data_IF_146999741181
#
_entry.id   IF_146999741181
#
_cell.length_a   1.000
_cell.length_b   1.000
_cell.length_c   1.000
_cell.angle_alpha   90.00
_cell.angle_beta   90.00
_cell.angle_gamma   90.00
#
_symmetry.space_group_name_H-M   'P 1'
#
loop_
_entity.id
_entity.type
_entity.pdbx_description
1 polymer ?
#
# COMPACT_ATOMS: atom_id res chain seq x y z
N UNK A 1 -9.20 -16.90 44.71
CA UNK A 1 -9.93 -16.53 43.52
C UNK A 1 -9.22 -15.47 43.14
N UNK A 2 -8.34 -15.74 42.29
CA UNK A 2 -7.39 -14.33 41.46
C UNK A 2 -8.99 -13.03 40.90
N UNK A 3 -9.57 -12.34 41.10
CA UNK A 3 -10.27 -11.66 40.68
C UNK A 3 -9.78 -11.13 39.05
N UNK A 4 -10.89 -11.02 38.15
CA UNK A 4 -10.37 -11.06 36.58
C UNK A 4 -10.31 -9.68 36.77
N UNK A 5 -8.91 -9.42 36.01
CA UNK A 5 -8.26 -8.00 35.81
C UNK A 5 -8.88 -7.29 34.49
N UNK A 6 -10.15 -8.17 33.65
CA UNK A 6 -10.87 -7.27 32.80
C UNK A 6 -12.15 -6.83 33.62
N UNK A 7 -12.76 -5.86 33.27
CA UNK A 7 -14.23 -5.52 33.82
C UNK A 7 -15.15 -6.65 33.25
N UNK A 8 -16.33 -5.97 33.70
CA UNK A 8 -17.22 -7.20 33.57
C UNK A 8 -18.38 -6.52 32.48
N UNK A 9 -17.94 -5.47 31.92
CA UNK A 9 -18.36 -4.80 30.38
C UNK A 9 -17.69 -5.32 29.44
N UNK A 10 -16.49 -5.80 29.49
CA UNK A 10 -15.28 -6.28 28.12
C UNK A 10 -16.31 -7.78 27.47
N UNK A 11 -16.98 -8.40 28.75
CA UNK A 11 -17.58 -9.58 27.68
C UNK A 11 -18.84 -9.44 26.65
N UNK A 12 -19.20 -7.97 27.17
CA UNK A 12 -20.14 -7.33 26.08
C UNK A 12 -19.38 -6.94 24.62
N UNK A 13 -18.18 -7.11 24.66
CA UNK A 13 -17.75 -6.19 23.44
C UNK A 13 -17.62 -7.75 22.51
N UNK A 14 -18.02 -6.99 21.22
CA UNK A 14 -17.86 -7.90 20.05
C UNK A 14 -16.46 -8.19 19.56
N UNK A 15 -15.42 -7.46 20.31
CA UNK A 15 -13.51 -7.60 19.93
C UNK A 15 -12.88 -8.53 20.89
N UNK A 16 -12.19 -9.06 20.29
CA UNK A 16 -11.42 -10.12 21.81
C UNK A 16 -9.97 -9.49 22.00
N UNK A 17 -10.87 -9.43 23.32
CA UNK A 17 -9.59 -8.78 24.53
C UNK A 17 -8.33 -9.98 24.98
N UNK A 18 -7.58 -9.66 25.14
CA UNK A 18 -6.58 -10.41 26.15
C UNK A 18 -5.72 -9.75 26.89
N UNK A 19 -5.87 -10.20 28.33
CA UNK A 19 -4.60 -9.11 28.97
C UNK A 19 -3.29 -9.70 29.25
N UNK A 20 -2.21 -8.89 29.16
CA UNK A 20 -0.78 -10.08 29.19
C UNK A 20 0.12 -9.49 30.56
N UNK A 21 0.86 -10.01 31.38
CA UNK A 21 1.79 -9.47 31.92
C UNK A 21 2.97 -9.21 31.49
N UNK A 22 2.98 -7.84 31.62
CA UNK A 22 4.29 -7.11 30.69
C UNK A 22 5.48 -7.84 30.86
N UNK A 23 6.17 -8.47 31.86
CA UNK A 23 7.48 -9.04 32.26
C UNK A 23 7.68 -10.18 31.39
N UNK A 24 6.45 -10.87 31.63
CA UNK A 24 6.65 -12.97 31.03
C UNK A 24 5.72 -12.63 30.19
N UNK A 25 4.81 -11.83 29.75
CA UNK A 25 3.68 -11.81 28.28
C UNK A 25 2.99 -13.29 28.72
N UNK A 26 2.49 -13.29 30.09
CA UNK A 26 1.48 -14.56 30.32
C UNK A 26 0.55 -14.17 30.03
N UNK A 27 -0.65 -14.84 29.57
CA UNK A 27 -1.97 -14.69 29.70
C UNK A 27 -2.58 -14.45 31.05
N UNK A 28 -3.44 -13.23 31.52
CA UNK A 28 -3.67 -12.92 32.57
C UNK A 28 -5.29 -13.08 32.68
N UNK A 29 -5.68 -13.04 31.59
CA UNK A 29 -7.21 -13.04 31.37
C UNK A 29 -7.54 -12.52 29.74
N UNK A 30 -8.75 -12.95 29.90
CA UNK A 30 -9.70 -13.12 28.37
C UNK A 30 -10.92 -12.68 28.88
N UNK A 31 -11.66 -12.12 27.41
CA UNK A 31 -12.98 -11.77 27.11
C UNK A 31 -13.62 -12.83 26.78
N UNK A 32 -14.79 -13.51 26.79
CA UNK A 32 -15.69 -13.99 25.90
C UNK A 32 -15.81 -14.00 24.31
N UNK A 33 -15.62 -12.55 24.02
CA UNK A 33 -15.12 -12.67 22.31
C UNK A 33 -14.07 -13.78 21.90
N UNK A 34 -12.67 -13.03 23.12
CA UNK A 34 -11.34 -14.24 22.70
C UNK A 34 -11.96 -15.64 23.12
N UNK A 35 -12.44 -16.22 23.76
CA UNK A 35 -12.90 -17.50 23.93
C UNK A 35 -13.54 -17.85 22.68
N UNK A 36 -14.66 -17.20 22.22
CA UNK A 36 -15.15 -17.40 20.87
C UNK A 36 -14.21 -17.39 19.97
N UNK A 37 -12.98 -16.61 20.04
CA UNK A 37 -12.07 -16.76 18.04
C UNK A 37 -10.46 -17.74 18.41
N UNK A 38 -10.41 -17.98 19.79
CA UNK A 38 -9.58 -19.47 19.82
C UNK A 38 -10.22 -20.54 20.16
N UNK A 39 -11.17 -20.36 20.50
CA UNK A 39 -12.73 -21.72 21.37
C UNK A 39 -11.70 -22.25 22.35
N UNK A 40 -11.10 -21.85 23.25
CA UNK A 40 -10.66 -22.18 23.99
C UNK A 40 -11.39 -20.95 25.69
N UNK A 41 -11.71 -21.47 26.84
CA UNK A 41 -11.71 -21.13 28.09
C UNK A 41 -10.49 -20.69 28.37
N UNK A 42 -11.07 -18.74 29.06
CA UNK A 42 -9.58 -18.17 29.47
C UNK A 42 -8.66 -19.07 30.61
N UNK A 43 -9.26 -20.24 31.38
CA UNK A 43 -8.43 -20.65 31.81
C UNK A 43 -7.16 -21.56 31.34
N UNK A 44 -7.91 -22.34 29.88
CA UNK A 44 -7.02 -23.12 29.05
C UNK A 44 -6.22 -21.70 28.30
N UNK A 45 -7.35 -20.95 27.95
CA UNK A 45 -5.56 -19.52 27.53
C UNK A 45 -4.78 -19.41 28.47
N UNK A 46 -5.06 -18.97 29.72
CA UNK A 46 -3.74 -18.71 31.00
C UNK A 46 -2.80 -19.64 30.85
N UNK A 47 -3.33 -21.47 30.50
CA UNK A 47 -2.08 -22.51 30.81
C UNK A 47 -1.17 -22.96 29.57
N UNK A 48 -2.10 -22.17 28.24
CA UNK A 48 -1.54 -22.62 27.27
C UNK A 48 -0.68 -21.52 26.66
N UNK A 49 -0.66 -20.04 26.97
CA UNK A 49 -0.39 -18.86 27.43
C UNK A 49 -0.10 -18.72 25.15
N UNK A 50 0.55 -17.65 25.12
CA UNK A 50 0.55 -17.32 23.34
C UNK A 50 1.33 -18.50 23.03
N UNK A 51 2.48 -18.93 23.00
CA UNK A 51 3.33 -20.37 22.56
C UNK A 51 2.04 -21.35 22.01
N UNK A 52 1.01 -21.82 22.98
CA UNK A 52 0.35 -23.10 23.02
C UNK A 52 -0.94 -22.86 22.01
N UNK A 53 -0.91 -21.30 21.51
CA UNK A 53 -2.40 -20.88 20.28
C UNK A 53 -1.74 -20.36 19.36
N UNK A 54 -0.25 -20.20 19.60
CA UNK A 54 0.58 -19.98 17.94
C UNK A 54 0.35 -20.78 17.05
N UNK A 55 1.32 -20.43 15.78
CA UNK A 55 1.80 -21.65 14.70
C UNK A 55 3.33 -21.81 14.81
N UNK A 56 3.64 -22.96 15.11
CA UNK A 56 4.64 -23.56 14.82
C UNK A 56 5.88 -22.68 13.61
N UNK A 57 5.84 -21.60 13.62
CA UNK A 57 7.12 -20.72 12.65
C UNK A 57 7.91 -19.70 13.78
N UNK A 58 9.32 -19.68 13.23
CA UNK A 58 9.91 -18.62 13.80
C UNK A 58 9.67 -17.26 13.60
N UNK A 59 8.54 -16.94 12.78
CA UNK A 59 7.65 -15.46 12.74
C UNK A 59 6.95 -15.55 13.96
N UNK A 60 6.34 -16.31 14.41
CA UNK A 60 5.06 -16.43 15.51
C UNK A 60 5.86 -17.22 16.46
N UNK A 61 6.66 -16.94 17.07
CA UNK A 61 7.69 -17.66 18.30
C UNK A 61 7.10 -16.30 19.75
N UNK A 62 7.13 -17.10 20.77
CA UNK A 62 7.42 -16.88 21.85
C UNK A 62 7.97 -15.66 21.88
N UNK A 63 9.55 -15.86 21.94
CA UNK A 63 10.51 -14.51 22.03
C UNK A 63 9.99 -13.19 21.62
N UNK A 64 9.92 -13.07 19.66
CA UNK A 64 8.84 -12.09 19.57
C UNK A 64 7.24 -12.02 19.87
N UNK A 65 6.77 -12.36 20.07
CA UNK A 65 5.37 -12.31 21.03
C UNK A 65 5.65 -11.35 22.54
N UNK A 66 6.87 -11.81 23.32
CA UNK A 66 7.35 -11.30 24.88
C UNK A 66 8.17 -10.00 23.89
N UNK A 67 9.02 -9.90 23.00
CA UNK A 67 9.61 -8.78 22.48
C UNK A 67 8.42 -7.93 22.41
N UNK A 68 7.52 -8.13 21.43
CA UNK A 68 6.09 -6.99 21.34
C UNK A 68 5.71 -6.32 22.42
N UNK A 69 4.98 -7.41 23.65
CA UNK A 69 4.71 -6.89 24.72
C UNK A 69 5.67 -6.07 25.60
N UNK A 70 6.64 -6.41 26.09
CA UNK A 70 7.76 -5.71 26.46
C UNK A 70 7.72 -4.11 25.59
N UNK A 71 7.99 -3.99 24.30
CA UNK A 71 7.74 -2.69 24.13
C UNK A 71 5.96 -2.18 23.91
N UNK A 72 5.51 -2.83 24.15
CA UNK A 72 4.39 -2.09 24.60
C UNK A 72 3.86 -1.79 25.88
N UNK A 73 4.67 -2.55 27.02
CA UNK A 73 4.41 -2.35 28.13
C UNK A 73 5.31 -0.71 28.59
N UNK A 74 6.18 -0.41 27.81
CA UNK A 74 7.24 0.88 27.70
C UNK A 74 6.54 1.99 26.65
N UNK A 75 5.38 1.74 26.60
CA UNK A 75 4.51 2.94 25.69
C UNK A 75 4.74 2.57 23.91
N UNK A 76 5.60 2.11 23.73
CA UNK A 76 5.34 1.75 22.15
C UNK A 76 4.29 1.11 21.87
N UNK A 77 3.04 1.37 21.34
CA UNK A 77 1.42 1.11 21.08
C UNK A 77 2.46 -0.22 19.72
N UNK A 78 2.20 -1.51 19.96
CA UNK A 78 2.52 -2.60 18.80
C UNK A 78 1.47 -2.79 17.93
N UNK A 79 0.92 -2.75 16.68
CA UNK A 79 0.40 -3.63 15.58
C UNK A 79 0.73 -4.27 14.60
N UNK A 80 0.18 -5.79 14.67
CA UNK A 80 0.88 -6.57 13.46
C UNK A 80 0.34 -7.39 13.66
N UNK A 81 0.34 -8.43 12.14
CA UNK A 81 -0.49 -9.93 12.34
C UNK A 81 0.20 -10.69 12.81
N UNK A 82 -1.00 -11.93 13.20
CA UNK A 82 -0.25 -12.82 13.50
C UNK A 82 -1.27 -14.50 12.95
N UNK A 83 -0.34 -15.40 13.45
CA UNK A 83 -1.15 -16.74 12.83
C UNK A 83 -1.09 -17.31 14.25
N UNK A 84 -2.67 -17.92 14.17
CA UNK A 84 -3.34 -18.86 15.70
C UNK A 84 -3.47 -20.15 15.12
N UNK A 85 -3.65 -20.89 16.02
CA UNK A 85 -4.11 -22.22 15.68
C UNK A 85 -5.34 -22.32 17.16
N UNK A 86 -6.63 -22.48 16.13
CA UNK A 86 -7.69 -22.89 16.93
C UNK A 86 -7.94 -24.06 18.14
N UNK A 87 -8.93 -24.04 18.87
CA UNK A 87 -8.93 -25.52 19.60
C UNK A 87 -9.50 -27.20 18.60
N UNK A 88 -9.89 -26.69 17.82
CA UNK A 88 -9.95 -27.24 16.80
C UNK A 88 -9.19 -27.84 15.37
N UNK A 89 -8.27 -26.96 15.65
CA UNK A 89 -6.94 -26.94 14.93
C UNK A 89 -7.29 -25.92 13.28
N UNK A 90 -8.43 -25.49 13.44
CA UNK A 90 -7.79 -24.13 12.25
C UNK A 90 -7.17 -23.12 12.81
N UNK A 91 -6.73 -22.74 11.58
CA UNK A 91 -5.79 -21.92 11.11
C UNK A 91 -6.32 -20.16 11.22
N UNK A 92 -5.72 -19.73 12.08
CA UNK A 92 -6.56 -18.36 11.54
C UNK A 92 -5.68 -17.20 11.41
N UNK A 93 -5.71 -15.77 10.72
CA UNK A 93 -5.11 -14.98 10.99
C UNK A 93 -5.55 -13.96 11.63
N UNK A 94 -5.24 -13.38 12.46
CA UNK A 94 -5.50 -12.05 13.58
C UNK A 94 -4.19 -10.93 13.20
N UNK A 95 -4.91 -9.98 13.57
CA UNK A 95 -4.51 -8.20 13.88
C UNK A 95 -4.52 -8.55 15.18
N UNK A 96 -3.21 -8.05 15.66
CA UNK A 96 -2.90 -7.85 17.05
C UNK A 96 -2.71 -6.51 17.60
N UNK A 97 -3.22 -5.70 17.75
CA UNK A 97 -2.56 -4.45 18.88
C UNK A 97 -2.33 -4.14 20.49
N UNK A 98 -1.32 -4.31 20.75
CA UNK A 98 -1.15 -4.29 22.04
C UNK A 98 -0.58 -2.83 22.29
N UNK A 99 -1.62 -2.34 23.81
CA UNK A 99 -1.27 -1.35 24.59
C UNK A 99 -1.48 -1.73 26.04
N UNK A 100 -0.40 -0.16 26.49
CA UNK A 100 -0.19 -0.35 27.96
C UNK A 100 -1.47 0.34 28.56
N UNK A 101 -1.66 -0.52 29.35
CA UNK A 101 -3.08 -0.33 30.25
C UNK A 101 -2.70 -0.34 32.30
N UNK A 102 -3.66 0.58 33.14
CA UNK A 102 -3.54 0.27 34.50
C UNK A 102 -4.91 -0.17 34.70
N UNK A 103 -4.72 -1.70 35.11
CA UNK A 103 -5.93 -2.61 35.89
C UNK A 103 -5.85 -2.72 36.85
N UNK A 104 -6.44 -1.69 37.78
CA UNK A 104 -6.57 -1.55 39.17
C UNK A 104 -5.02 -0.99 39.67
N UNK A 105 -4.41 -1.12 40.06
CA UNK A 105 -3.10 -0.83 40.76
C UNK A 105 -1.93 -1.42 40.05
N UNK A 106 -2.18 -2.21 39.14
CA UNK A 106 -1.61 -3.21 38.20
C UNK A 106 -0.95 -2.57 36.68
N UNK A 107 -0.03 -2.64 36.41
CA UNK A 107 0.36 -2.29 35.30
C UNK A 107 0.54 -3.69 34.22
N UNK A 108 -0.54 -3.69 33.03
CA UNK A 108 -0.81 -4.83 31.93
C UNK A 108 -0.57 -4.30 30.66
N UNK A 109 -0.58 -5.15 29.84
CA UNK A 109 -0.93 -4.87 28.54
C UNK A 109 -1.71 -5.60 27.23
N UNK A 110 -2.55 -4.96 27.16
CA UNK A 110 -3.73 -5.12 26.88
C UNK A 110 -3.95 -5.46 25.15
N UNK A 111 -3.96 -6.89 24.44
CA UNK A 111 -4.03 -6.89 23.13
C UNK A 111 -5.47 -7.13 22.51
N UNK A 112 -5.96 -6.20 22.11
CA UNK A 112 -6.98 -5.72 21.09
C UNK A 112 -6.70 -6.77 20.08
N UNK A 113 -7.57 -7.72 19.51
CA UNK A 113 -7.55 -8.48 18.83
C UNK A 113 -8.92 -8.95 17.54
N UNK A 114 -8.57 -8.67 16.34
CA UNK A 114 -9.16 -8.80 15.56
C UNK A 114 -8.72 -10.31 14.19
N UNK A 115 -10.35 -10.80 13.97
CA UNK A 115 -9.87 -11.80 13.11
C UNK A 115 -9.99 -11.37 11.60
N UNK A 116 -8.68 -11.67 11.02
CA UNK A 116 -8.08 -11.35 9.44
C UNK A 116 -8.74 -12.17 8.44
N UNK A 117 -9.29 -13.46 9.05
CA UNK A 117 -8.70 -14.60 7.91
C UNK A 117 -9.82 -14.78 6.84
N UNK A 118 -10.87 -14.03 6.89
CA UNK A 118 -11.77 -13.94 5.64
C UNK A 118 -11.11 -13.00 4.90
N UNK A 119 -10.45 -11.60 5.14
CA UNK A 119 -9.87 -11.09 4.66
C UNK A 119 -8.70 -11.34 3.61
N UNK A 120 -7.99 -12.16 4.39
CA UNK A 120 -6.63 -12.51 4.11
C UNK A 120 -7.04 -13.67 3.26
N UNK A 121 -8.32 -14.30 3.01
CA UNK A 121 -8.52 -15.46 1.92
C UNK A 121 -9.01 -15.19 0.91
N UNK A 122 -9.92 -13.71 0.97
CA UNK A 122 -10.30 -12.75 -0.24
C UNK A 122 -9.55 -12.41 -1.02
N UNK A 123 -8.02 -11.54 -0.28
CA UNK A 123 -7.03 -11.21 -0.70
C UNK A 123 -5.95 -12.11 -1.37
N UNK A 124 -5.87 -13.14 -0.83
CA UNK A 124 -4.72 -14.13 -1.49
C UNK A 124 -5.85 -14.86 -2.51
N UNK A 125 -6.97 -15.34 -3.09
CA UNK A 125 -7.94 -15.73 -3.92
C UNK A 125 -7.95 -14.62 -5.17
N UNK A 126 -7.86 -13.37 -4.77
CA UNK A 126 -8.20 -12.35 -6.16
C UNK A 126 -6.56 -12.07 -6.15
N UNK A 127 -5.34 -12.26 -5.69
CA UNK A 127 -3.78 -12.34 -6.07
C UNK A 127 -4.11 -13.42 -7.10
N UNK A 128 -4.32 -14.79 -6.97
CA UNK A 128 -4.24 -16.25 -7.60
C UNK A 128 -4.64 -15.86 -9.04
N UNK A 129 -6.21 -15.36 -8.89
CA UNK A 129 -6.75 -14.77 -10.28
C UNK A 129 -6.25 -13.62 -11.19
N UNK A 130 -5.71 -12.74 -10.42
CA UNK A 130 -4.86 -12.18 -10.96
C UNK A 130 -3.87 -11.98 -11.66
N UNK A 131 -2.96 -13.35 -10.79
CA UNK A 131 -1.66 -14.41 -11.58
C UNK A 131 -2.05 -15.08 -12.21
N UNK A 132 -2.74 -15.74 -12.54
CA UNK A 132 -3.34 -16.23 -13.91
C UNK A 132 -3.81 -15.65 -15.25
N UNK A 133 -4.82 -14.49 -14.77
CA UNK A 133 -4.95 -13.47 -15.82
C UNK A 133 -3.92 -12.91 -16.39
N UNK A 134 -2.96 -12.92 -15.77
CA UNK A 134 -1.67 -11.80 -16.23
C UNK A 134 -0.97 -12.58 -16.45
N UNK A 135 -0.66 -14.03 -16.64
CA UNK A 135 -0.02 -14.78 -17.65
C UNK A 135 -0.29 -14.83 -18.81
N UNK A 136 -1.87 -15.48 -18.62
CA UNK A 136 -2.43 -16.10 -20.35
C UNK A 136 -2.30 -14.94 -20.87
N UNK A 137 -2.78 -13.45 -20.43
CA UNK A 137 -2.83 -11.99 -21.06
C UNK A 137 -1.48 -11.90 -22.27
N UNK A 138 -0.49 -12.09 -20.98
CA UNK A 138 0.52 -11.92 -21.44
C UNK A 138 1.10 -12.54 -22.52
N UNK A 139 1.13 -13.59 -22.29
CA UNK A 139 1.11 -14.83 -23.63
C UNK A 139 0.33 -14.70 -24.69
N UNK A 140 -0.73 -13.92 -24.64
CA UNK A 140 -1.68 -13.63 -25.87
C UNK A 140 -1.05 -12.86 -26.55
N UNK A 141 -0.94 -11.66 -25.53
CA UNK A 141 -0.15 -10.25 -26.36
C UNK A 141 0.93 -10.40 -27.10
N UNK A 142 1.72 -11.05 -26.42
CA UNK A 142 3.28 -11.63 -27.13
C UNK A 142 3.10 -12.33 -28.36
N UNK A 143 1.97 -13.19 -29.29
CA UNK A 143 1.04 -13.13 -30.15
C UNK A 143 0.62 -12.11 -30.89
N UNK A 144 -0.17 -11.44 -30.55
CA UNK A 144 -0.61 -10.45 -30.91
C UNK A 144 0.37 -9.39 -31.74
N UNK A 145 1.97 -8.71 -30.79
CA UNK A 145 2.61 -8.56 -31.25
C UNK A 145 3.64 -8.65 -32.51
N UNK A 146 4.01 -10.58 -31.95
CA UNK A 146 5.08 -10.95 -32.53
C UNK A 146 3.84 -11.02 -34.39
N UNK A 147 2.63 -10.98 -34.35
CA UNK A 147 1.73 -11.31 -35.72
C UNK A 147 1.83 -9.67 -36.24
N UNK A 148 1.77 -9.16 -35.67
CA UNK A 148 1.59 -7.34 -35.98
C UNK A 148 2.72 -7.02 -36.40
N UNK A 149 4.00 -7.12 -35.91
CA UNK A 149 5.41 -6.96 -36.36
C UNK A 149 5.46 -7.55 -37.34
N UNK A 150 5.03 -8.73 -37.85
CA UNK A 150 5.09 -9.62 -38.82
C UNK A 150 4.39 -9.25 -40.13
N UNK A 151 3.14 -8.68 -39.87
CA UNK A 151 2.25 -8.05 -40.61
C UNK A 151 3.02 -6.61 -41.03
N UNK A 152 3.11 -5.82 -40.55
CA UNK A 152 4.47 -4.01 -40.45
C UNK A 152 5.43 -4.82 -41.47
N UNK A 153 5.96 -5.86 -41.67
CA UNK A 153 7.32 -6.01 -42.54
C UNK A 153 6.55 -6.56 -43.56
N UNK A 154 5.34 -7.00 -43.87
CA UNK A 154 5.01 -7.67 -45.25
C UNK A 154 4.14 -7.02 -45.87
N UNK A 155 3.90 -5.42 -45.17
CA UNK A 155 2.45 -4.76 -45.89
C UNK A 155 3.46 -3.76 -46.59
N UNK A 156 3.25 -3.68 -48.03
CA UNK A 156 3.80 -2.33 -48.88
C UNK A 156 2.52 -1.14 -48.79
N UNK A 157 1.61 -1.29 -48.21
CA UNK A 157 0.53 -0.18 -48.69
C UNK A 157 0.53 0.31 -47.17
N UNK A 158 0.59 1.89 -47.02
CA UNK A 158 0.83 2.68 -46.13
C UNK A 158 -0.96 2.45 -45.13
N UNK A 159 -1.97 2.06 -45.72
CA UNK A 159 -3.05 2.13 -44.49
C UNK A 159 -2.96 0.55 -43.61
N UNK A 160 -2.41 -0.32 -43.91
CA UNK A 160 -2.18 -1.48 -43.28
C UNK A 160 -1.01 -1.09 -42.13
N UNK A 161 -0.06 -0.68 -42.44
CA UNK A 161 1.26 -0.19 -41.92
C UNK A 161 0.35 0.00 -40.56
N UNK A 162 -0.54 1.34 -40.89
CA UNK A 162 -1.04 2.24 -39.75
C UNK A 162 -2.05 1.03 -38.89
N UNK A 163 -2.24 0.03 -39.61
CA UNK A 163 -3.63 -0.52 -38.78
C UNK A 163 -2.55 -1.70 -38.01
N UNK A 164 -1.39 -2.10 -38.28
CA UNK A 164 -0.69 -2.97 -37.85
C UNK A 164 -0.05 -1.96 -36.47
N UNK A 165 0.32 -0.70 -36.88
CA UNK A 165 0.89 -0.38 -35.74
C UNK A 165 0.02 0.43 -34.63
N UNK A 166 -1.48 0.36 -35.34
CA UNK A 166 -2.53 0.23 -33.70
C UNK A 166 -2.83 -0.67 -33.29
N UNK A 167 -2.79 -1.87 -33.66
CA UNK A 167 -2.73 -3.34 -33.11
C UNK A 167 -1.78 -3.44 -32.08
N UNK A 168 0.00 -3.28 -32.79
CA UNK A 168 1.25 -3.10 -31.74
C UNK A 168 1.32 -1.99 -30.52
N UNK A 169 0.38 -1.05 -30.75
CA UNK A 169 -0.05 0.02 -29.65
C UNK A 169 -0.37 -0.55 -28.68
N UNK A 170 -1.66 -0.84 -28.87
CA UNK A 170 -2.70 -1.84 -27.83
C UNK A 170 -2.38 -2.32 -27.41
N UNK A 171 -1.81 -3.53 -28.17
CA UNK A 171 -0.92 -4.82 -27.53
C UNK A 171 -0.04 -4.26 -26.25
N UNK A 172 0.80 -3.75 -26.56
CA UNK A 172 1.90 -2.90 -25.88
C UNK A 172 1.32 -2.27 -24.97
N UNK A 173 0.01 -1.81 -24.54
CA UNK A 173 -0.51 -1.33 -23.68
C UNK A 173 -1.25 -1.99 -23.01
N UNK A 174 -2.16 -2.58 -23.23
CA UNK A 174 -2.85 -4.08 -22.34
C UNK A 174 -1.27 -4.62 -21.57
N UNK A 175 -0.18 -5.12 -22.36
CA UNK A 175 1.20 -5.58 -21.54
C UNK A 175 1.77 -4.77 -20.52
N UNK A 176 2.06 -3.37 -20.69
CA UNK A 176 1.95 -2.51 -19.71
C UNK A 176 1.02 -2.14 -18.17
N UNK A 177 -0.57 -2.42 -18.71
CA UNK A 177 -1.57 -2.36 -17.81
C UNK A 177 -1.66 -3.64 -16.23
N UNK A 178 -0.83 -4.58 -17.29
CA UNK A 178 -0.75 -5.98 -16.42
C UNK A 178 0.63 -5.89 -16.03
N UNK A 179 1.42 -5.21 -16.02
CA UNK A 179 2.96 -5.43 -15.69
C UNK A 179 2.12 -4.68 -14.17
N UNK A 180 1.60 -3.39 -14.46
CA UNK A 180 1.14 -2.10 -13.41
C UNK A 180 0.42 -3.52 -12.18
N UNK A 181 -0.61 -3.75 -12.45
CA UNK A 181 -1.61 -4.80 -11.36
C UNK A 181 -0.39 -5.74 -11.41
N UNK A 182 0.30 -6.59 -11.83
CA UNK A 182 1.76 -7.11 -10.87
C UNK A 182 2.11 -6.73 -9.93
N UNK A 183 3.02 -5.09 -10.20
CA UNK A 183 3.04 -4.24 -9.58
C UNK A 183 2.46 -3.72 -8.01
N UNK A 184 1.26 -3.77 -8.09
CA UNK A 184 0.39 -3.65 -6.95
C UNK A 184 0.23 -4.59 -6.41
N UNK A 185 -0.08 -5.64 -6.88
CA UNK A 185 0.34 -7.14 -6.02
C UNK A 185 1.50 -7.37 -5.09
N UNK A 186 2.47 -6.93 -5.54
CA UNK A 186 3.99 -7.26 -5.11
C UNK A 186 3.53 -6.15 -3.76
N UNK A 187 3.27 -5.02 -4.17
CA UNK A 187 3.39 -3.96 -2.90
C UNK A 187 2.28 -4.42 -1.58
N UNK A 188 1.48 -5.15 -2.56
CA UNK A 188 -0.26 -5.06 -1.04
C UNK A 188 0.23 -6.81 -0.85
N UNK A 189 1.08 -7.10 -1.10
CA UNK A 189 1.62 -8.64 -0.56
C UNK A 189 2.73 -8.93 -0.11
N UNK A 190 3.72 -7.77 0.18
CA UNK A 190 4.28 -7.61 1.18
C UNK A 190 3.54 -7.97 3.17
N UNK A 191 3.32 -8.61 3.38
CA UNK A 191 3.12 -8.62 4.66
C UNK A 191 3.79 -7.69 5.64
N UNK A 192 4.85 -7.33 5.66
CA UNK A 192 5.55 -6.10 6.40
C UNK A 192 5.72 -5.39 5.24
N UNK A 193 4.72 -4.75 4.78
CA UNK A 193 5.34 -2.62 4.71
C UNK A 193 5.84 -2.17 5.98
N UNK A 194 7.35 -2.30 5.44
CA UNK A 194 8.34 -1.60 5.55
C UNK A 194 8.11 -0.27 5.56
N UNK A 195 7.17 0.65 6.06
CA UNK A 195 6.88 1.91 6.29
C UNK A 195 7.98 2.33 6.66
N UNK A 196 9.03 3.48 6.41
CA UNK A 196 10.55 3.90 7.10
C UNK A 196 10.17 5.23 6.56
N UNK A 197 10.42 5.86 7.40
CA UNK A 197 11.02 7.33 7.15
C UNK A 197 11.30 7.62 6.01
N UNK A 198 10.82 8.60 4.93
CA UNK A 198 10.95 8.61 3.47
C UNK A 198 11.49 10.76 3.40
N UNK A 199 12.77 10.84 3.00
CA UNK A 199 13.07 11.71 3.11
C UNK A 199 12.46 12.62 1.18
N UNK A 200 11.49 13.07 1.11
CA UNK A 200 10.79 13.29 0.13
C UNK A 200 11.98 14.46 -0.82
N UNK A 201 12.33 15.38 -0.55
CA UNK A 201 13.25 15.84 -1.52
C UNK A 201 14.01 15.25 -2.31
N UNK A 202 14.80 14.23 -1.34
CA UNK A 202 16.16 13.27 -1.34
C UNK A 202 15.34 12.19 -2.59
N UNK A 203 14.19 11.71 -2.43
CA UNK A 203 13.26 11.09 -3.25
C UNK A 203 13.35 11.50 -4.50
N UNK A 204 12.68 12.24 -4.75
CA UNK A 204 12.75 13.02 -6.08
C UNK A 204 13.73 13.65 -7.11
N UNK A 205 15.19 14.02 -6.44
CA UNK A 205 16.30 14.35 -6.61
C UNK A 205 17.27 12.63 -7.52
N UNK A 206 16.81 11.81 -6.70
CA UNK A 206 17.19 10.13 -7.12
C UNK A 206 16.17 10.29 -8.77
N UNK A 207 14.63 10.30 -8.79
CA UNK A 207 14.04 10.12 -9.20
C UNK A 207 14.61 10.95 -10.77
N UNK A 208 14.55 12.13 -10.11
CA UNK A 208 14.56 13.46 -11.62
C UNK A 208 16.20 13.13 -12.14
N UNK A 209 17.12 12.64 -11.43
CA UNK A 209 18.19 12.00 -12.21
C UNK A 209 18.14 10.83 -13.02
N UNK A 210 17.40 9.66 -12.65
CA UNK A 210 17.33 7.96 -13.04
C UNK A 210 16.05 8.84 -14.64
N UNK A 211 14.84 9.39 -14.50
CA UNK A 211 14.47 9.66 -15.58
C UNK A 211 15.24 10.41 -16.57
N UNK A 212 15.49 11.45 -16.52
CA UNK A 212 17.07 12.05 -17.19
C UNK A 212 17.64 11.01 -18.01
N UNK A 213 18.16 10.44 -17.17
CA UNK A 213 18.86 9.04 -17.69
C UNK A 213 18.30 8.48 -18.90
N UNK A 214 17.38 7.88 -18.28
CA UNK A 214 16.16 7.07 -18.87
C UNK A 214 15.62 7.60 -20.82
N UNK A 215 15.37 9.13 -20.36
CA UNK A 215 14.71 9.72 -21.51
C UNK A 215 15.33 11.12 -21.77
N UNK A 216 16.49 10.69 -22.41
CA UNK A 216 17.84 12.48 -22.50
C UNK A 216 17.53 13.70 -23.14
N UNK A 217 15.56 13.46 -24.19
CA UNK A 217 15.50 14.27 -24.62
C UNK A 217 14.53 15.36 -23.23
N UNK A 218 14.32 14.85 -22.49
CA UNK A 218 12.87 15.27 -21.33
C UNK A 218 13.70 16.01 -20.62
N UNK A 219 13.15 17.31 -19.33
CA UNK A 219 14.02 18.20 -18.74
C UNK A 219 13.49 17.33 -17.36
N UNK A 220 13.85 17.09 -16.41
CA UNK A 220 13.30 16.93 -14.99
C UNK A 220 14.03 17.64 -13.69
N UNK A 221 13.31 18.78 -13.62
CA UNK A 221 13.79 19.54 -12.25
C UNK A 221 12.65 19.45 -11.21
N UNK A 222 13.78 19.94 -9.90
CA UNK A 222 13.19 19.47 -8.59
C UNK A 222 12.87 20.90 -7.95
N UNK A 223 11.86 21.15 -7.27
CA UNK A 223 11.46 22.47 -6.71
C UNK A 223 10.98 22.07 -5.00
N UNK A 224 11.98 22.36 -4.58
CA UNK A 224 11.42 22.35 -2.58
C UNK A 224 11.31 23.61 -2.46
N UNK A 225 10.12 24.12 -1.90
CA UNK A 225 9.39 25.20 -1.13
C UNK A 225 9.27 25.00 0.05
N UNK A 226 9.76 24.08 1.25
CA UNK A 226 10.45 24.29 2.24
C UNK A 226 11.50 24.03 2.72
N UNK A 227 12.22 24.77 3.82
CA UNK A 227 13.33 24.37 4.79
C UNK A 227 13.23 23.18 6.11
N UNK A 228 11.80 23.24 6.33
CA UNK A 228 12.02 22.21 7.00
C UNK A 228 11.98 20.71 6.98
N UNK A 229 11.72 20.65 5.62
CA UNK A 229 12.01 19.01 5.44
C UNK A 229 10.51 18.46 5.02
N UNK A 230 10.50 17.16 3.97
CA UNK A 230 9.02 16.67 3.61
C UNK A 230 9.83 15.13 3.76
N UNK A 231 9.08 14.84 5.04
CA UNK A 231 9.45 13.59 5.53
C UNK A 231 7.97 12.69 5.78
N UNK A 232 7.81 11.65 5.31
CA UNK A 232 7.03 10.80 5.53
C UNK A 232 6.79 9.39 5.40
N UNK A 233 5.96 8.89 6.59
CA UNK A 233 6.07 7.51 6.42
C UNK A 233 5.82 6.70 5.02
N UNK A 234 6.71 5.98 4.35
CA UNK A 234 6.44 5.52 3.23
C UNK A 234 6.74 4.26 2.74
N UNK A 235 6.29 3.10 2.28
CA UNK A 235 7.07 2.01 1.43
C UNK A 235 7.38 2.32 -0.03
N UNK A 236 7.41 1.28 -0.43
CA UNK A 236 8.26 1.06 -2.10
C UNK A 236 7.09 1.87 -3.26
N UNK A 237 5.46 1.59 -2.05
CA UNK A 237 4.37 2.24 -3.62
C UNK A 237 4.57 3.82 -3.66
N UNK A 238 4.94 4.28 -3.01
CA UNK A 238 5.20 5.90 -3.08
C UNK A 238 6.31 5.97 -4.16
N UNK A 239 7.71 5.43 -4.12
CA UNK A 239 8.06 5.45 -5.34
C UNK A 239 8.06 5.40 -6.44
N UNK A 240 6.97 4.27 -6.71
CA UNK A 240 6.63 3.82 -7.71
C UNK A 240 5.41 4.70 -8.33
N UNK A 241 4.40 5.01 -7.68
CA UNK A 241 3.36 6.15 -7.65
C UNK A 241 3.71 7.44 -8.34
N UNK A 242 5.08 7.68 -7.86
CA UNK A 242 5.96 8.93 -8.54
C UNK A 242 6.74 8.39 -9.74
N UNK A 243 7.28 7.49 -9.83
CA UNK A 243 7.74 6.54 -10.82
C UNK A 243 6.66 6.75 -12.05
N UNK A 244 5.01 6.49 -12.01
CA UNK A 244 4.82 6.57 -13.03
C UNK A 244 3.65 7.85 -13.25
N UNK A 245 3.64 9.02 -12.29
CA UNK A 245 3.70 10.15 -12.61
C UNK A 245 4.36 10.67 -13.72
N UNK A 246 5.41 10.88 -13.15
CA UNK A 246 6.85 11.51 -14.00
C UNK A 246 6.86 11.04 -15.76
N UNK A 247 6.82 9.30 -15.57
CA UNK A 247 6.58 8.41 -17.00
C UNK A 247 5.58 8.99 -17.43
N UNK A 248 4.24 9.05 -17.43
CA UNK A 248 3.31 9.73 -18.13
C UNK A 248 3.28 11.03 -18.68
N UNK A 249 3.95 11.71 -17.83
CA UNK A 249 4.11 13.37 -18.03
C UNK A 249 5.02 13.49 -19.49
N UNK A 250 6.44 12.23 -19.24
CA UNK A 250 6.99 12.70 -20.19
C UNK A 250 6.61 11.59 -21.80
N UNK A 251 6.11 10.75 -21.79
CA UNK A 251 5.45 9.98 -22.84
C UNK A 251 3.84 9.86 -23.22
N UNK A 252 3.30 11.07 -22.69
CA UNK A 252 1.86 11.39 -22.98
C UNK A 252 2.38 12.94 -23.47
N UNK A 253 3.64 13.89 -23.49
CA UNK A 253 4.01 14.62 -23.84
C UNK A 253 4.30 14.82 -25.43
N UNK A 254 3.44 15.92 -26.28
CA UNK A 254 3.23 16.03 -27.91
C UNK A 254 4.62 16.93 -28.26
N UNK A 255 5.60 17.65 -26.98
CA UNK A 255 6.49 18.73 -27.48
C UNK A 255 7.84 18.26 -27.59
N UNK A 256 8.28 18.37 -28.53
CA UNK A 256 10.19 18.02 -28.63
C UNK A 256 10.87 17.58 -27.43
N UNK A 257 10.72 18.33 -26.33
CA UNK A 257 11.23 18.50 -25.02
C UNK A 257 10.29 18.58 -23.86
N UNK A 258 10.09 17.74 -24.09
CA UNK A 258 9.15 17.64 -22.07
C UNK A 258 9.39 17.89 -21.00
N UNK A 259 8.71 18.75 -20.54
CA UNK A 259 9.20 19.78 -19.11
C UNK A 259 8.27 19.15 -17.75
N UNK A 260 9.44 18.78 -17.64
CA UNK A 260 8.24 17.65 -16.05
C UNK A 260 8.94 18.67 -14.14
N UNK A 261 8.18 19.13 -13.54
CA UNK A 261 8.59 19.55 -12.32
C UNK A 261 7.87 18.59 -11.31
N UNK A 262 8.83 18.50 -10.65
CA UNK A 262 8.91 17.49 -9.17
C UNK A 262 8.61 18.37 -7.86
N UNK A 263 7.65 18.82 -7.12
CA UNK A 263 7.60 20.00 -6.19
C UNK A 263 7.57 19.08 -5.14
N UNK A 264 7.99 19.35 -4.00
CA UNK A 264 7.88 18.98 -2.52
C UNK A 264 7.63 20.17 -1.84
N UNK A 265 6.24 20.63 -1.01
CA UNK A 265 5.51 21.07 0.20
C UNK A 265 5.43 20.56 1.06
N UNK A 266 4.84 21.49 2.43
CA UNK A 266 4.46 21.05 3.82
C UNK A 266 3.00 21.77 3.86
N UNK A 267 2.21 21.40 4.18
CA UNK A 267 1.11 21.87 4.86
C UNK A 267 1.13 22.06 6.46
N UNK A 268 1.48 22.49 7.19
CA UNK A 268 1.76 22.72 8.19
C UNK A 268 0.11 23.06 8.92
N UNK A 269 -0.91 23.51 8.20
CA UNK A 269 -2.46 23.63 8.70
C UNK A 269 -2.92 21.90 9.08
N UNK A 270 -2.71 21.18 8.14
CA UNK A 270 -3.12 19.71 8.17
C UNK A 270 -2.07 18.43 8.35
N UNK A 271 -0.62 19.17 8.77
CA UNK A 271 0.10 18.05 8.65
C UNK A 271 0.42 17.04 7.40
N UNK A 272 0.46 18.05 6.53
CA UNK A 272 0.66 17.06 5.60
C UNK A 272 1.66 16.99 4.77
N UNK A 273 2.20 16.59 4.01
CA UNK A 273 3.55 16.40 2.82
C UNK A 273 2.61 16.63 1.46
N UNK A 274 2.99 17.74 0.29
CA UNK A 274 2.43 17.79 -0.70
C UNK A 274 3.59 17.70 -1.82
N UNK A 275 3.17 16.49 -2.46
CA UNK A 275 4.17 16.46 -3.72
C UNK A 275 3.35 16.54 -5.04
N UNK A 276 3.97 17.27 -5.86
CA UNK A 276 3.43 17.83 -7.07
C UNK A 276 4.58 16.95 -8.40
N UNK A 277 3.80 16.41 -9.44
CA UNK A 277 4.32 16.34 -10.98
C UNK A 277 3.92 16.85 -11.55
N UNK A 278 4.44 18.18 -12.19
CA UNK A 278 3.68 19.04 -12.73
C UNK A 278 4.39 19.03 -14.51
N UNK A 279 3.59 19.08 -15.56
CA UNK A 279 3.97 18.78 -16.90
C UNK A 279 3.67 20.01 -17.63
N UNK A 280 3.93 20.34 -18.67
CA UNK A 280 3.77 21.15 -20.12
C UNK A 280 3.18 20.07 -21.02
N UNK A 281 2.54 18.91 -20.71
CA UNK A 281 2.02 18.61 -21.77
C UNK A 281 0.22 18.89 -21.82
N UNK A 282 -0.38 18.14 -22.65
CA UNK A 282 -2.18 18.15 -23.36
C UNK A 282 -2.48 17.72 -21.84
N UNK A 283 -3.94 18.19 -21.96
CA UNK A 283 -4.51 18.18 -20.52
C UNK A 283 -4.92 16.82 -20.28
N UNK A 284 -5.22 15.86 -19.33
CA UNK A 284 -5.56 15.02 -19.35
C UNK A 284 -7.12 15.12 -19.39
N UNK A 285 -7.79 14.31 -19.96
CA UNK A 285 -9.16 13.88 -20.36
C UNK A 285 -9.64 14.20 -19.02
N UNK A 286 -11.23 14.50 -19.31
CA UNK A 286 -11.98 15.26 -18.31
C UNK A 286 -12.48 13.86 -17.33
N UNK A 287 -12.73 12.68 -18.39
CA UNK A 287 -13.43 11.17 -18.23
C UNK A 287 -12.58 10.55 -17.80
N UNK A 288 -10.90 10.77 -17.71
CA UNK A 288 -10.07 10.18 -16.61
C UNK A 288 -10.25 10.58 -15.79
N UNK A 289 -9.94 11.90 -15.70
CA UNK A 289 -10.36 12.47 -14.35
C UNK A 289 -11.06 11.91 -13.49
N UNK A 290 -12.75 11.96 -13.74
CA UNK A 290 -13.79 11.29 -13.40
C UNK A 290 -13.53 10.51 -13.09
N UNK A 291 -13.38 9.16 -13.90
CA UNK A 291 -12.86 7.88 -13.44
C UNK A 291 -11.97 7.57 -11.99
N UNK A 292 -11.46 8.78 -11.77
CA UNK A 292 -10.66 8.71 -10.30
C UNK A 292 -11.52 9.00 -9.14
N UNK A 293 -12.13 10.51 -9.11
CA UNK A 293 -13.07 11.04 -8.24
C UNK A 293 -14.11 9.87 -7.87
N UNK A 294 -15.06 9.22 -8.64
CA UNK A 294 -15.96 8.57 -8.41
C UNK A 294 -15.10 6.89 -8.25
N UNK A 295 -15.92 6.10 -7.12
CA UNK A 295 -15.41 5.06 -6.47
C UNK A 295 -15.69 4.00 -7.84
N UNK A 296 -15.54 4.30 -8.66
CA UNK A 296 -15.71 3.62 -10.07
C UNK A 296 -14.94 2.24 -10.27
N UNK A 297 -16.03 1.14 -10.25
CA UNK A 297 -15.32 0.21 -10.26
C UNK A 297 -14.56 0.05 -11.87
N UNK A 298 -13.14 -0.54 -12.10
CA UNK A 298 -12.32 -1.04 -12.91
C UNK A 298 -12.64 -1.37 -14.50
N UNK A 299 -14.25 -1.75 -14.11
CA UNK A 299 -14.90 -2.51 -15.98
C UNK A 299 -15.36 -1.41 -16.53
N UNK A 300 -15.49 0.00 -15.74
CA UNK A 300 -16.31 1.01 -16.97
C UNK A 300 -15.29 1.93 -17.22
N UNK A 301 -13.66 1.98 -17.25
CA UNK A 301 -12.81 2.45 -17.89
C UNK A 301 -12.47 1.46 -18.84
N UNK A 302 -13.53 2.46 -20.03
CA UNK A 302 -13.17 2.78 -21.39
C UNK A 302 -12.06 2.70 -22.39
N UNK A 303 -11.13 2.41 -22.86
CA UNK A 303 -9.83 2.56 -23.33
C UNK A 303 -8.35 3.00 -22.21
N UNK A 304 -7.68 1.95 -21.84
CA UNK A 304 -6.31 1.89 -21.59
C UNK A 304 -4.90 2.81 -20.80
N UNK A 305 -5.87 4.19 -20.55
CA UNK A 305 -5.29 5.46 -20.50
C UNK A 305 -5.51 5.37 -19.02
N UNK A 306 -6.90 5.25 -18.24
CA UNK A 306 -7.17 5.84 -17.00
C UNK A 306 -6.17 4.89 -16.13
N UNK A 307 -5.54 3.92 -15.88
CA UNK A 307 -4.95 2.45 -15.36
C UNK A 307 -3.67 3.44 -14.46
N UNK A 308 -2.77 3.93 -15.15
CA UNK A 308 -2.13 4.91 -14.33
C UNK A 308 -2.39 5.60 -13.31
N UNK A 309 -3.27 6.24 -13.41
CA UNK A 309 -3.82 7.16 -12.76
C UNK A 309 -4.57 6.90 -11.32
N UNK A 310 -5.44 5.46 -11.75
CA UNK A 310 -5.76 4.64 -10.41
C UNK A 310 -4.59 4.18 -9.45
N UNK A 311 -3.12 3.52 -10.51
CA UNK A 311 -2.47 3.17 -9.77
C UNK A 311 -1.88 3.77 -8.82
N UNK A 312 -1.30 5.32 -9.20
CA UNK A 312 -0.99 6.29 -8.74
C UNK A 312 -2.23 6.78 -7.43
N UNK A 313 -3.41 6.64 -7.50
CA UNK A 313 -4.59 6.82 -6.79
C UNK A 313 -3.90 5.85 -5.30
N UNK A 314 -4.29 4.46 -5.79
CA UNK A 314 -3.76 3.00 -4.74
C UNK A 314 -2.59 3.46 -4.09
N UNK A 315 -1.36 3.60 -4.90
CA UNK A 315 -0.30 4.07 -4.24
C UNK A 315 -0.65 5.02 -3.26
N UNK A 316 -1.02 6.57 -3.41
CA UNK A 316 -1.28 7.23 -2.30
C UNK A 316 -2.30 6.90 -1.40
N UNK A 317 -3.46 6.36 -1.82
CA UNK A 317 -4.45 6.30 -0.50
C UNK A 317 -3.72 4.89 0.32
N UNK A 318 -2.91 3.96 0.01
CA UNK A 318 -2.10 2.57 0.99
C UNK A 318 -1.33 3.37 1.70
N UNK A 319 -0.48 4.72 1.64
CA UNK A 319 0.01 5.45 2.37
C UNK A 319 -0.74 6.49 3.44
N UNK A 320 -2.16 6.43 3.33
CA UNK A 320 -2.97 7.20 4.40
C UNK A 320 -3.51 8.13 3.25
N UNK A 321 -2.75 8.86 2.36
CA UNK A 321 -3.26 9.91 1.84
C UNK A 321 -4.43 9.67 0.78
N UNK A 322 -3.98 10.88 -0.34
CA UNK A 322 -4.84 11.32 -1.51
C UNK A 322 -4.07 11.60 -2.95
N UNK A 323 -4.82 11.59 -3.96
CA UNK A 323 -4.43 11.58 -5.56
C UNK A 323 -5.40 13.06 -6.13
N UNK A 324 -4.85 13.80 -6.10
CA UNK A 324 -5.70 14.74 -7.16
C UNK A 324 -4.83 14.77 -8.11
N UNK A 325 -5.69 15.51 -9.20
CA UNK A 325 -5.13 16.09 -10.49
C UNK A 325 -6.64 16.70 -11.00
N UNK A 326 -5.04 17.83 -11.87
CA UNK A 326 -5.91 19.26 -12.13
C UNK A 326 -5.13 19.83 -12.78
N UNK A 327 -6.09 20.57 -13.97
CA UNK A 327 -5.34 21.59 -15.15
C UNK A 327 -4.43 22.77 -14.47
N UNK A 328 -3.08 22.87 -14.99
CA UNK A 328 -2.57 24.32 -14.51
C UNK A 328 -2.76 25.00 -15.31
N UNK A 329 -3.59 26.05 -15.56
CA UNK A 329 -3.86 27.08 -16.98
C UNK A 329 -2.77 28.20 -17.24
N UNK A 330 -1.35 27.62 -16.92
CA UNK A 330 -0.07 28.33 -17.63
C UNK A 330 0.73 27.22 -17.70
N UNK A 331 0.72 25.89 -17.00
CA UNK A 331 1.69 24.29 -17.18
C UNK A 331 1.36 23.30 -17.66
N UNK A 332 -0.14 22.96 -18.27
CA UNK A 332 -0.62 21.74 -18.63
C UNK A 332 -0.98 20.90 -17.60
N UNK A 333 -0.67 20.07 -16.64
CA UNK A 333 -1.10 18.91 -15.68
C UNK A 333 -0.55 18.51 -14.24
N UNK A 334 -0.98 19.34 -13.25
CA UNK A 334 -0.40 18.75 -11.87
C UNK A 334 -1.18 17.58 -11.39
N UNK A 335 -0.33 16.45 -11.07
CA UNK A 335 -0.98 15.27 -10.17
C UNK A 335 -0.27 15.63 -8.97
N UNK A 336 -0.86 15.71 -7.91
CA UNK A 336 -0.71 15.79 -6.47
C UNK A 336 -1.08 15.00 -5.59
N UNK A 337 0.05 14.10 -5.06
CA UNK A 337 0.08 13.33 -3.59
C UNK A 337 0.49 14.25 -2.53
N UNK A 338 -0.93 13.99 -1.36
CA UNK A 338 -1.08 14.71 -0.23
C UNK A 338 -0.92 13.52 0.57
N UNK A 339 -0.24 13.22 1.56
CA UNK A 339 0.39 12.53 2.35
C UNK A 339 0.71 12.87 4.36
N UNK A 340 0.50 12.28 4.93
CA UNK A 340 0.77 12.65 6.09
C UNK A 340 1.72 12.60 6.46
N UNK A 341 2.16 13.81 6.91
CA UNK A 341 3.77 13.87 7.68
C UNK A 341 4.34 13.06 8.60
N UNK A 342 5.48 12.63 8.81
CA UNK A 342 5.68 11.96 10.18
C UNK A 342 6.67 13.50 10.87
N UNK A 343 5.98 13.54 12.40
CA UNK A 343 6.23 14.87 13.07
C UNK A 343 7.85 14.55 13.25
N UNK A 344 8.83 15.55 12.88
CA UNK A 344 10.01 14.93 13.70
C UNK A 344 9.73 15.30 14.87
N UNK A 345 10.53 13.93 16.12
CA UNK A 345 10.66 13.89 16.88
C UNK A 345 11.54 15.25 17.39
N UNK A 346 11.34 16.08 18.29
CA UNK A 346 11.82 17.21 18.20
C UNK A 346 13.24 16.16 19.10
N UNK A 347 14.56 16.65 18.54
CA UNK A 347 15.61 16.46 18.64
C UNK A 347 15.86 16.43 20.32
N UNK A 348 16.78 15.48 20.86
CA UNK A 348 17.06 15.45 22.41
C UNK A 348 18.24 16.85 22.36
#
# INVERSE_FOLDING_TARGET
>A
MSESPLPAFADLLGTALLVHDPETGAVLDANAAAEGLYGYSTAALRERGVTGISTESPRFSEETALQRIRAAAEGDEQTFEWQVRRSDSEMRWIQVRLRRVTLGETASVLAEIQDITEFKRRTRRLQLLHRIIRHNLRNEMSVVIGHAGSLEQALEDDNHEQQAEVIKRVADDVSRMTESVSRIEEIASNDSADFSPTDVPALLDELAGEFESEFPGASVTVEVETEAGVVVSADRGLRYGLEHAIRNAIQHNDGDRPEVVLRAARDDRDSRGVIQVVDDGPAIPDVEVDAIDADADISEMQHGSGVGLFVMKWCAESLGGRLEVHADDSRGNVVEFTLPLLDAEPGE
#
